data_IF_320533815163
#
_entry.id   IF_320533815163
#
_cell.length_a   1.000
_cell.length_b   1.000
_cell.length_c   1.000
_cell.angle_alpha   90.00
_cell.angle_beta   90.00
_cell.angle_gamma   90.00
#
_symmetry.space_group_name_H-M   'P 1'
#
loop_
_entity.id
_entity.type
_entity.pdbx_description
1 polymer ?
#
# COMPACT_ATOMS: atom_id res chain seq x y z
N UNK A 1 -18.84 -8.14 10.11
CA UNK A 1 -17.54 -9.38 10.77
C UNK A 1 -16.47 -8.67 9.50
N UNK A 2 -15.50 -9.43 9.68
CA UNK A 2 -14.01 -9.31 9.57
C UNK A 2 -14.26 -9.03 7.92
N UNK A 3 -15.01 -9.10 7.28
CA UNK A 3 -15.26 -9.32 5.56
C UNK A 3 -15.81 -7.80 5.42
N UNK A 4 -16.17 -6.87 6.10
CA UNK A 4 -17.27 -5.80 5.78
C UNK A 4 -18.58 -6.09 5.70
N UNK A 5 -19.42 -7.25 5.77
CA UNK A 5 -20.50 -6.85 6.26
C UNK A 5 -20.75 -6.00 7.53
N UNK A 6 -21.83 -5.31 7.41
CA UNK A 6 -22.27 -4.67 8.66
C UNK A 6 -23.05 -5.64 9.43
N UNK A 7 -22.88 -5.23 10.73
CA UNK A 7 -23.75 -6.04 11.88
C UNK A 7 -24.94 -5.04 12.56
N UNK A 8 -26.00 -5.60 11.98
CA UNK A 8 -27.08 -4.51 12.73
C UNK A 8 -27.96 -5.59 13.97
N UNK A 9 -27.62 -4.74 14.85
CA UNK A 9 -28.78 -5.47 16.46
C UNK A 9 -30.19 -5.54 15.51
N UNK A 10 -30.89 -6.32 15.83
CA UNK A 10 -32.46 -7.37 15.45
C UNK A 10 -33.18 -5.74 15.58
N UNK A 11 -32.87 -4.81 14.99
CA UNK A 11 -34.01 -3.86 14.75
C UNK A 11 -35.10 -3.85 13.25
N UNK A 12 -36.12 -4.01 13.31
CA UNK A 12 -37.58 -3.74 12.05
C UNK A 12 -36.55 -3.74 10.68
N UNK A 13 -36.88 -5.26 10.68
CA UNK A 13 -36.86 -6.06 9.63
C UNK A 13 -36.11 -5.26 8.10
N UNK A 14 -37.41 -3.69 8.18
CA UNK A 14 -37.79 -2.92 7.17
C UNK A 14 -36.63 -2.10 7.01
N UNK A 15 -36.08 -1.33 8.22
CA UNK A 15 -35.65 -0.44 8.46
C UNK A 15 -34.04 -0.65 8.04
N UNK A 16 -33.77 -2.22 8.47
CA UNK A 16 -32.10 -3.10 7.85
C UNK A 16 -32.46 -3.31 6.30
N UNK A 17 -33.21 -3.70 5.73
CA UNK A 17 -33.38 -4.05 4.27
C UNK A 17 -32.88 -2.02 3.33
N UNK A 18 -33.63 -1.29 4.24
CA UNK A 18 -33.33 -0.04 3.80
C UNK A 18 -31.12 0.32 3.87
N UNK A 19 -31.20 0.14 5.31
CA UNK A 19 -29.44 0.50 5.44
C UNK A 19 -28.90 -0.19 4.54
N UNK A 20 -28.93 -1.53 4.57
CA UNK A 20 -27.92 -2.67 3.49
C UNK A 20 -28.44 -2.56 2.36
N UNK A 21 -29.66 -1.39 1.66
CA UNK A 21 -29.25 -0.83 0.34
C UNK A 21 -28.57 0.26 0.09
N UNK A 22 -28.38 0.80 1.21
CA UNK A 22 -27.79 2.24 1.18
C UNK A 22 -26.08 2.00 1.09
N UNK A 23 -26.10 0.98 2.38
CA UNK A 23 -24.19 0.54 1.85
C UNK A 23 -24.02 0.04 0.36
N UNK A 24 -24.83 -0.54 -0.09
CA UNK A 24 -24.64 -0.88 -1.64
C UNK A 24 -24.74 -0.30 -2.80
N UNK A 25 -25.21 0.74 -2.61
CA UNK A 25 -25.64 2.06 -3.40
C UNK A 25 -23.94 2.77 -3.06
N UNK A 26 -23.73 3.05 -2.00
CA UNK A 26 -22.43 4.20 -1.14
C UNK A 26 -21.01 3.17 -2.30
N UNK A 27 -21.10 2.18 -2.17
CA UNK A 27 -19.49 1.57 -2.64
C UNK A 27 -19.71 1.37 -3.40
N UNK A 28 -21.11 1.27 -4.80
CA UNK A 28 -21.02 1.11 -6.35
C UNK A 28 -20.66 2.28 -6.68
N UNK A 29 -21.22 3.40 -5.60
CA UNK A 29 -21.02 5.44 -6.15
C UNK A 29 -19.34 5.20 -6.14
N UNK A 30 -18.60 4.78 -4.96
CA UNK A 30 -17.62 5.06 -4.74
C UNK A 30 -16.62 4.34 -6.12
N UNK A 31 -16.74 2.69 -5.74
CA UNK A 31 -16.45 2.43 -7.59
C UNK A 31 -16.45 3.07 -8.38
N UNK A 32 -17.70 3.44 -8.90
CA UNK A 32 -17.48 4.29 -10.10
C UNK A 32 -16.96 5.72 -10.57
N UNK A 33 -17.28 6.57 -9.25
CA UNK A 33 -16.46 7.84 -9.22
C UNK A 33 -15.01 7.52 -9.41
N UNK A 34 -14.19 6.63 -8.67
CA UNK A 34 -13.13 5.53 -8.94
C UNK A 34 -12.90 5.37 -10.24
N UNK A 35 -13.18 4.93 -11.09
CA UNK A 35 -13.18 4.85 -11.84
C UNK A 35 -13.08 5.80 -13.27
N UNK A 36 -13.79 6.82 -13.24
CA UNK A 36 -14.11 7.98 -13.82
C UNK A 36 -13.41 9.09 -13.43
N UNK A 37 -12.79 9.40 -12.64
CA UNK A 37 -11.97 10.03 -11.63
C UNK A 37 -10.30 9.94 -12.54
N UNK A 38 -9.95 8.02 -12.63
CA UNK A 38 -8.86 7.85 -13.40
C UNK A 38 -9.12 7.61 -14.88
N UNK A 39 -10.11 7.65 -15.30
CA UNK A 39 -10.23 7.70 -16.93
C UNK A 39 -10.32 9.33 -17.46
N UNK A 40 -10.89 10.37 -16.12
CA UNK A 40 -10.51 11.94 -16.39
C UNK A 40 -9.30 12.15 -16.44
N UNK A 41 -8.22 11.89 -15.96
CA UNK A 41 -6.90 12.32 -15.61
C UNK A 41 -6.06 11.38 -16.93
N UNK A 42 -6.54 10.64 -17.30
CA UNK A 42 -5.50 9.62 -18.19
C UNK A 42 -6.41 10.14 -20.02
N UNK A 43 -7.94 10.65 -19.78
CA UNK A 43 -8.48 10.95 -21.11
C UNK A 43 -7.95 12.30 -21.37
N UNK A 44 -7.96 13.38 -20.77
CA UNK A 44 -8.16 14.72 -20.88
C UNK A 44 -6.48 15.44 -21.22
N UNK A 45 -6.69 16.27 -21.81
CA UNK A 45 -5.28 17.08 -21.89
C UNK A 45 -4.73 17.62 -20.56
N UNK A 46 -3.57 17.05 -19.73
CA UNK A 46 -3.14 17.65 -18.72
C UNK A 46 -2.95 19.27 -18.64
N UNK A 47 -2.95 20.47 -18.19
CA UNK A 47 -2.97 21.52 -18.39
C UNK A 47 -1.18 21.92 -18.34
N UNK A 48 -0.66 21.54 -19.87
CA UNK A 48 0.82 22.57 -20.40
C UNK A 48 0.35 23.78 -20.79
N UNK A 49 -1.06 24.24 -21.06
CA UNK A 49 -1.32 25.45 -21.57
C UNK A 49 -2.46 26.05 -20.47
N UNK A 50 -3.06 26.40 -19.64
CA UNK A 50 -4.22 27.08 -19.10
C UNK A 50 -4.96 27.74 -20.24
N UNK A 51 -5.29 27.90 -21.42
CA UNK A 51 -5.74 28.36 -22.00
C UNK A 51 -6.78 26.91 -23.00
N UNK A 52 -5.86 25.87 -22.52
CA UNK A 52 -6.47 24.81 -23.31
C UNK A 52 -6.81 23.68 -21.91
N UNK A 53 -6.22 23.75 -20.78
CA UNK A 53 -6.67 23.20 -20.02
C UNK A 53 -8.00 22.66 -19.55
N UNK A 54 -8.75 21.59 -19.58
CA UNK A 54 -10.30 20.93 -18.80
C UNK A 54 -9.69 20.59 -17.65
N UNK A 55 -8.62 20.04 -17.37
CA UNK A 55 -7.89 20.07 -16.20
C UNK A 55 -7.29 20.69 -15.55
N UNK A 56 -7.24 21.60 -14.28
CA UNK A 56 -6.18 22.63 -13.62
C UNK A 56 -5.33 21.47 -12.53
N UNK A 57 -4.36 21.81 -12.46
CA UNK A 57 -3.07 21.25 -11.92
C UNK A 57 -3.71 20.91 -10.19
N UNK A 58 -4.44 22.27 -9.74
CA UNK A 58 -5.02 21.75 -8.04
C UNK A 58 -6.42 20.88 -8.36
N UNK A 59 -6.77 20.66 -9.46
CA UNK A 59 -8.05 19.41 -9.78
C UNK A 59 -7.51 18.05 -9.25
N UNK A 60 -6.16 18.21 -10.09
CA UNK A 60 -5.46 16.70 -10.45
C UNK A 60 -5.09 16.38 -9.58
N UNK A 61 -4.44 17.57 -8.37
CA UNK A 61 -4.30 17.09 -6.87
C UNK A 61 -4.83 17.04 -6.10
N UNK A 62 -6.32 17.46 -6.16
CA UNK A 62 -7.34 16.87 -5.36
C UNK A 62 -7.75 15.24 -5.90
N UNK A 63 -8.11 15.36 -6.83
CA UNK A 63 -8.46 13.98 -7.36
C UNK A 63 -7.41 12.79 -6.88
N UNK A 64 -6.17 13.06 -6.62
CA UNK A 64 -5.13 11.86 -6.13
C UNK A 64 -5.21 11.77 -4.22
N UNK A 65 -5.64 13.23 -3.87
CA UNK A 65 -6.15 13.37 -2.39
C UNK A 65 -7.71 12.50 -2.19
N UNK A 66 -8.51 12.92 -3.03
CA UNK A 66 -9.73 11.85 -3.13
C UNK A 66 -9.47 10.54 -3.09
N UNK A 67 -8.53 9.82 -4.32
CA UNK A 67 -8.07 8.37 -3.95
C UNK A 67 -7.37 7.56 -2.61
N UNK A 68 -6.33 8.49 -1.96
CA UNK A 68 -5.67 8.25 -0.77
C UNK A 68 -6.78 7.90 -0.38
N UNK A 69 -8.04 9.57 0.33
CA UNK A 69 -8.84 9.14 1.48
C UNK A 69 -9.41 7.78 1.32
N UNK A 70 -10.31 8.02 -0.27
CA UNK A 70 -10.86 6.19 -0.40
C UNK A 70 -10.25 5.18 0.26
N UNK A 71 -8.95 4.72 -0.33
CA UNK A 71 -8.37 3.81 0.20
C UNK A 71 -7.71 3.98 1.44
N UNK A 72 -7.97 4.85 2.39
CA UNK A 72 -7.33 4.58 3.92
C UNK A 72 -8.86 4.68 4.50
N UNK A 73 -10.10 4.65 3.89
CA UNK A 73 -11.04 4.66 4.61
C UNK A 73 -11.95 3.42 4.12
N UNK A 74 -12.64 3.33 3.69
CA UNK A 74 -12.79 2.15 2.87
C UNK A 74 -12.28 0.72 3.15
N UNK A 75 -13.93 0.24 3.26
CA UNK A 75 -13.29 -1.60 3.81
C UNK A 75 -13.89 -2.40 2.71
N UNK A 76 -15.39 -1.84 1.59
CA UNK A 76 -15.51 -2.88 0.56
C UNK A 76 -14.23 -2.98 -0.60
N UNK A 77 -14.19 -4.48 -0.56
CA UNK A 77 -12.67 -4.98 -1.30
C UNK A 77 -13.08 -4.53 -2.60
N UNK A 78 -14.03 -4.56 -3.08
CA UNK A 78 -14.29 -4.49 -4.73
C UNK A 78 -14.64 -3.01 -5.04
N UNK A 79 -14.76 -1.81 -4.36
CA UNK A 79 -14.27 -0.55 -3.85
C UNK A 79 -13.16 -0.56 -4.09
N UNK A 80 -12.30 -0.54 -2.97
CA UNK A 80 -10.93 -0.81 -2.76
C UNK A 80 -10.10 -0.95 -3.95
N UNK A 81 -10.26 -2.16 -4.36
CA UNK A 81 -10.07 -2.75 -5.60
C UNK A 81 -9.90 -1.60 -7.27
N UNK A 82 -11.22 -1.02 -7.17
CA UNK A 82 -11.87 0.30 -8.45
C UNK A 82 -10.90 1.22 -8.02
N UNK A 83 -10.53 1.81 -7.01
CA UNK A 83 -9.89 2.97 -6.41
C UNK A 83 -8.22 2.44 -6.86
N UNK A 84 -7.65 1.35 -6.18
CA UNK A 84 -6.67 1.07 -6.82
C UNK A 84 -6.21 0.99 -8.34
N UNK A 85 -7.18 0.45 -8.97
CA UNK A 85 -7.07 0.91 -10.38
C UNK A 85 -7.16 2.08 -10.94
N UNK A 86 -8.19 3.56 -10.66
CA UNK A 86 -7.89 4.57 -10.72
C UNK A 86 -7.17 5.34 -10.19
N UNK A 87 -6.36 4.70 -9.08
CA UNK A 87 -5.28 5.60 -8.46
C UNK A 87 -4.08 5.28 -9.68
N UNK A 88 -3.37 4.26 -9.37
CA UNK A 88 -2.53 4.06 -10.37
C UNK A 88 -2.72 4.35 -12.11
N UNK A 89 -3.63 4.69 -12.47
CA UNK A 89 -4.12 4.96 -13.76
C UNK A 89 -3.26 6.78 -13.71
N UNK A 90 -3.93 7.26 -12.35
CA UNK A 90 -3.51 8.65 -12.52
C UNK A 90 -1.77 8.77 -12.36
N UNK A 91 -1.86 7.94 -11.23
CA UNK A 91 -0.08 8.31 -10.80
C UNK A 91 0.76 7.56 -12.10
N UNK A 92 0.40 6.75 -13.04
CA UNK A 92 1.15 6.18 -14.52
C UNK A 92 1.04 7.63 -15.38
N UNK A 93 0.30 8.20 -15.65
CA UNK A 93 -0.17 9.28 -16.16
C UNK A 93 1.06 10.67 -15.82
N UNK A 94 0.78 10.96 -14.71
CA UNK A 94 1.09 11.77 -13.66
C UNK A 94 3.04 11.73 -14.19
N UNK A 95 3.67 10.10 -13.41
CA UNK A 95 5.18 10.11 -13.80
C UNK A 95 5.64 10.40 -15.20
N UNK A 96 4.65 10.20 -16.28
CA UNK A 96 4.69 9.97 -17.81
C UNK A 96 4.64 11.59 -18.48
N UNK A 97 4.21 12.65 -17.34
CA UNK A 97 3.83 13.74 -18.03
C UNK A 97 5.07 14.70 -18.02
N UNK A 98 5.31 16.00 -19.15
CA UNK A 98 6.57 16.55 -19.05
C UNK A 98 6.26 17.71 -18.26
N UNK A 99 5.28 17.74 -17.21
CA UNK A 99 4.95 18.81 -16.26
C UNK A 99 5.44 18.39 -15.33
N UNK A 100 7.09 19.28 -14.19
CA UNK A 100 7.34 19.04 -13.64
C UNK A 100 6.43 19.02 -11.96
N UNK A 101 5.62 19.89 -12.20
CA UNK A 101 5.09 20.10 -11.14
C UNK A 101 3.90 18.85 -11.02
N UNK A 102 3.31 18.25 -11.72
CA UNK A 102 2.31 16.93 -11.93
C UNK A 102 3.30 16.16 -11.82
N UNK A 103 4.27 16.02 -12.33
CA UNK A 103 5.33 14.69 -12.24
C UNK A 103 5.80 14.33 -10.85
N UNK A 104 6.05 15.05 -9.94
CA UNK A 104 6.07 15.12 -8.90
C UNK A 104 5.25 14.83 -7.70
N UNK A 105 3.78 14.72 -8.28
CA UNK A 105 2.67 14.53 -7.24
C UNK A 105 2.13 13.23 -6.55
N UNK A 106 2.74 11.98 -7.49
CA UNK A 106 3.03 10.49 -6.91
C UNK A 106 4.36 10.74 -5.79
N UNK A 107 4.99 10.92 -6.24
CA UNK A 107 6.31 11.47 -4.84
C UNK A 107 5.62 11.70 -3.59
N UNK A 108 4.96 12.86 -3.80
CA UNK A 108 4.69 13.73 -2.14
C UNK A 108 3.68 13.28 -1.68
N UNK A 109 2.41 12.37 -2.68
CA UNK A 109 1.58 11.12 -2.24
C UNK A 109 2.07 10.15 -1.07
N UNK A 110 3.14 9.26 -1.98
CA UNK A 110 3.84 8.80 -1.50
C UNK A 110 4.87 8.87 0.17
N UNK A 111 5.22 10.10 0.04
CA UNK A 111 5.56 10.75 1.28
C UNK A 111 4.84 11.41 2.21
N UNK A 112 3.69 11.57 2.05
CA UNK A 112 2.65 11.81 2.43
C UNK A 112 2.12 10.64 3.55
N UNK A 113 2.09 9.28 2.56
CA UNK A 113 1.55 8.45 3.76
C UNK A 113 3.09 7.44 4.30
N UNK A 114 3.79 7.62 3.69
CA UNK A 114 4.93 6.86 4.74
C UNK A 114 5.25 8.33 5.88
N UNK A 115 4.90 9.07 5.98
CA UNK A 115 5.00 10.26 7.66
C UNK A 115 3.65 9.75 8.17
N UNK A 116 4.13 10.80 9.10
CA UNK A 116 2.92 10.81 10.62
C UNK A 116 1.61 10.69 10.36
N UNK A 117 0.94 10.81 8.85
CA UNK A 117 -0.29 10.34 8.62
C UNK A 117 -0.63 9.55 7.92
N UNK A 118 0.21 8.40 7.82
CA UNK A 118 0.32 6.90 7.43
C UNK A 118 1.67 6.26 8.20
N UNK A 119 2.30 5.72 7.68
CA UNK A 119 3.08 4.56 8.22
C UNK A 119 3.46 5.15 9.61
N UNK A 120 4.22 6.46 9.49
CA UNK A 120 5.27 7.16 10.93
C UNK A 120 3.99 7.36 12.34
N UNK A 121 2.73 7.11 11.72
CA UNK A 121 1.46 7.42 12.92
C UNK A 121 1.72 6.62 14.08
N UNK A 122 2.17 7.09 15.44
CA UNK A 122 1.76 6.55 16.79
C UNK A 122 0.75 6.57 17.45
N UNK A 123 -0.20 7.24 16.82
CA UNK A 123 -1.78 7.20 17.39
C UNK A 123 -2.90 5.73 17.13
N UNK A 124 -2.67 5.14 18.44
CA UNK A 124 -3.86 3.91 18.39
C UNK A 124 -4.82 4.18 17.66
N UNK A 125 -5.68 5.28 18.49
CA UNK A 125 -6.98 5.18 18.06
C UNK A 125 -7.25 5.49 16.11
N UNK A 126 -6.23 5.66 15.20
CA UNK A 126 -5.83 5.64 14.01
C UNK A 126 -6.26 4.44 13.15
N UNK A 127 -5.05 3.65 13.78
CA UNK A 127 -4.42 2.52 13.91
C UNK A 127 -5.45 1.11 12.92
N UNK A 128 -6.25 0.95 13.86
CA UNK A 128 -7.27 0.09 13.53
C UNK A 128 -8.30 -0.04 12.60
N UNK A 129 -8.44 1.57 11.87
CA UNK A 129 -9.07 1.98 10.76
C UNK A 129 -8.36 2.12 9.63
N UNK A 130 -7.07 3.03 9.88
CA UNK A 130 -5.88 3.33 8.40
C UNK A 130 -4.77 2.40 8.20
N UNK A 131 -4.61 1.71 9.13
CA UNK A 131 -3.59 1.31 8.73
C UNK A 131 -3.49 0.36 7.76
N UNK A 132 -5.14 -0.28 7.77
CA UNK A 132 -5.60 -1.88 6.97
C UNK A 132 -5.13 -1.14 5.38
N UNK A 133 -5.51 0.34 5.08
CA UNK A 133 -5.85 0.92 4.23
C UNK A 133 -4.63 1.55 3.09
N UNK A 134 -3.51 1.46 4.11
CA UNK A 134 -2.09 2.01 3.96
C UNK A 134 -1.51 1.48 2.61
N UNK A 135 -1.74 -0.18 3.04
CA UNK A 135 -1.26 -1.34 1.62
C UNK A 135 -1.72 -1.00 0.23
N UNK A 136 -3.24 -0.60 0.27
CA UNK A 136 -3.60 -0.30 -1.11
C UNK A 136 -3.04 0.67 -1.23
N UNK A 137 -2.71 2.11 -1.06
CA UNK A 137 -2.48 3.83 -0.92
C UNK A 137 -1.58 3.69 -1.59
N UNK A 138 -0.39 2.60 -1.12
CA UNK A 138 1.01 2.52 -1.36
C UNK A 138 1.23 1.92 -2.92
N UNK A 139 0.65 0.37 -3.17
CA UNK A 139 0.79 -0.28 -3.99
C UNK A 139 0.73 0.40 -5.22
N UNK A 140 -0.56 1.32 -5.10
CA UNK A 140 -0.39 2.15 -7.00
C UNK A 140 0.26 3.07 -7.29
N UNK A 141 0.81 3.32 -6.26
CA UNK A 141 2.27 4.51 -6.72
C UNK A 141 3.29 3.71 -7.16
N UNK A 142 3.71 2.42 -6.36
CA UNK A 142 4.85 1.65 -6.74
C UNK A 142 4.73 0.78 -8.16
N UNK A 143 3.59 0.33 -8.60
CA UNK A 143 3.31 0.30 -9.39
C UNK A 143 3.01 1.08 -10.75
N UNK A 144 3.05 2.01 -11.01
CA UNK A 144 3.38 3.29 -11.34
C UNK A 144 4.59 3.47 -12.37
N UNK A 145 5.32 3.40 -11.29
CA UNK A 145 6.72 3.17 -12.20
C UNK A 145 6.97 1.98 -13.25
N UNK A 146 7.75 2.77 -14.26
CA UNK A 146 7.92 1.83 -15.46
C UNK A 146 9.42 0.63 -15.16
N UNK A 147 9.08 -0.44 -14.73
CA UNK A 147 10.26 -1.64 -14.33
C UNK A 147 11.33 -1.73 -15.33
N UNK A 148 11.25 -1.00 -16.44
CA UNK A 148 12.58 -0.97 -17.18
C UNK A 148 13.33 0.08 -16.91
N UNK A 149 12.52 1.06 -15.99
CA UNK A 149 13.54 2.51 -15.78
C UNK A 149 14.03 2.82 -14.40
N UNK A 150 14.50 3.69 -14.01
CA UNK A 150 15.10 4.01 -12.27
C UNK A 150 13.30 3.95 -12.04
N UNK A 151 13.39 3.39 -10.54
CA UNK A 151 12.12 3.38 -9.83
C UNK A 151 12.66 4.08 -8.51
N UNK A 152 12.59 5.21 -8.59
CA UNK A 152 12.82 6.04 -7.07
C UNK A 152 12.21 5.87 -6.25
N UNK A 153 10.19 5.72 -6.56
CA UNK A 153 9.50 5.60 -5.58
C UNK A 153 9.43 3.92 -4.78
N UNK A 154 9.74 3.10 -5.69
CA UNK A 154 9.91 1.84 -4.78
C UNK A 154 10.83 2.04 -4.29
N UNK A 155 12.28 2.16 -4.66
CA UNK A 155 13.40 2.16 -3.66
C UNK A 155 13.52 2.55 -2.28
N UNK A 156 12.47 4.24 -2.38
CA UNK A 156 12.39 4.99 -1.27
C UNK A 156 11.41 4.59 -0.38
N UNK A 157 9.99 3.95 -0.83
CA UNK A 157 9.26 3.54 -0.06
C UNK A 157 9.99 1.98 0.87
N UNK A 158 10.75 1.20 0.14
CA UNK A 158 11.47 0.15 0.87
C UNK A 158 12.06 0.44 1.55
N UNK A 159 13.18 1.48 1.59
CA UNK A 159 14.23 1.97 1.92
C UNK A 159 13.74 2.68 3.50
N UNK A 160 12.34 3.33 3.56
CA UNK A 160 11.69 3.96 4.14
C UNK A 160 11.34 2.70 5.34
N UNK A 161 10.60 1.73 4.65
CA UNK A 161 9.54 0.68 5.54
C UNK A 161 11.04 -0.41 6.12
N UNK A 162 12.19 -0.53 5.92
CA UNK A 162 13.05 -1.05 6.58
C UNK A 162 13.53 -0.57 7.64
N UNK A 163 13.76 1.02 7.20
CA UNK A 163 14.54 1.42 8.38
C UNK A 163 13.27 2.02 9.42
N UNK A 164 11.71 2.11 9.05
CA UNK A 164 11.13 2.13 10.67
C UNK A 164 10.71 0.75 10.76
N UNK A 165 11.21 -0.40 10.31
CA UNK A 165 10.52 -1.24 10.82
C UNK A 165 11.90 -2.18 11.41
N UNK A 166 13.63 -1.64 11.41
CA UNK A 166 14.49 -1.88 11.73
C UNK A 166 15.08 -1.13 13.22
N UNK A 167 13.87 0.22 13.24
CA UNK A 167 14.56 1.02 14.53
C UNK A 167 13.48 0.19 15.90
N UNK A 168 14.57 0.28 16.73
CA UNK A 168 13.66 -0.25 17.78
C UNK A 168 14.87 -1.46 18.97
N UNK A 169 16.18 -0.55 19.22
CA UNK A 169 17.14 -0.78 20.39
C UNK A 169 16.89 0.45 21.66
N UNK A 170 16.22 2.05 21.20
CA UNK A 170 16.82 2.58 22.05
C UNK A 170 15.83 2.74 23.09
N UNK A 171 16.24 2.59 24.74
CA UNK A 171 15.56 2.42 25.27
C UNK A 171 14.42 3.41 25.67
N UNK A 172 13.31 3.66 25.91
CA UNK A 172 12.55 4.51 26.33
C UNK A 172 11.17 5.37 25.11
N UNK A 173 11.56 4.55 24.06
CA UNK A 173 10.63 4.73 22.78
C UNK A 173 9.81 3.96 22.68
N UNK A 174 9.84 3.13 23.45
CA UNK A 174 8.80 1.71 22.84
C UNK A 174 7.00 1.65 22.29
N UNK A 175 6.73 2.25 23.03
CA UNK A 175 4.99 2.13 22.37
C UNK A 175 4.97 3.07 21.60
N UNK A 176 5.27 4.26 21.56
CA UNK A 176 5.27 5.44 20.18
C UNK A 176 5.91 4.38 18.66
N UNK A 177 6.79 4.12 18.50
CA UNK A 177 7.31 3.02 17.34
C UNK A 177 6.98 1.50 17.47
N UNK A 178 6.38 1.23 18.33
CA UNK A 178 5.91 0.14 18.13
C UNK A 178 4.89 -0.18 17.16
N UNK A 179 3.84 1.20 16.70
CA UNK A 179 2.82 0.72 15.55
C UNK A 179 3.66 1.65 14.10
N UNK A 180 4.69 2.73 13.89
CA UNK A 180 5.23 2.86 13.27
C UNK A 180 5.65 1.34 12.65
N UNK A 181 6.16 0.49 13.25
CA UNK A 181 7.00 -0.76 12.84
C UNK A 181 5.62 -1.65 12.55
N UNK A 182 4.59 -1.89 13.17
CA UNK A 182 3.79 -2.73 12.36
C UNK A 182 3.33 -2.08 11.14
N UNK A 183 2.89 -0.52 11.45
CA UNK A 183 2.06 -0.40 10.02
C UNK A 183 3.71 -0.26 8.29
N UNK A 184 4.77 -0.65 9.13
CA UNK A 184 6.11 -0.90 7.99
C UNK A 184 5.85 -2.22 7.71
N UNK A 185 5.44 -3.36 8.54
CA UNK A 185 6.31 -4.52 8.62
C UNK A 185 4.93 -4.76 7.68
N UNK A 186 3.70 -4.27 8.03
CA UNK A 186 2.32 -4.93 7.22
C UNK A 186 2.43 -4.35 5.69
N UNK A 187 2.71 -3.05 5.23
CA UNK A 187 3.13 -2.53 4.15
C UNK A 187 3.69 -3.15 3.11
N UNK A 188 5.26 -3.39 4.18
CA UNK A 188 5.94 -4.09 3.43
C UNK A 188 5.91 -6.12 3.19
N UNK A 189 4.70 -6.31 3.75
CA UNK A 189 4.20 -7.31 3.20
C UNK A 189 3.49 -7.43 1.73
N UNK A 190 2.38 -6.01 1.83
CA UNK A 190 1.60 -6.52 0.69
C UNK A 190 2.43 -6.01 -0.34
N UNK A 191 3.72 -5.52 -0.64
CA UNK A 191 4.46 -5.07 -1.56
C UNK A 191 5.50 -6.16 -2.09
N UNK A 192 5.67 -7.23 -0.71
CA UNK A 192 6.34 -8.45 -1.40
C UNK A 192 5.80 -9.37 -2.04
N UNK A 193 4.04 -9.11 -1.59
CA UNK A 193 3.33 -10.09 -1.69
C UNK A 193 2.59 -9.57 -3.25
N UNK A 194 2.86 -8.96 -4.02
CA UNK A 194 2.68 -7.89 -5.09
C UNK A 194 3.06 -8.61 -6.50
N UNK A 195 2.07 -8.83 -7.28
CA UNK A 195 2.71 -10.04 -8.55
C UNK A 195 3.29 -8.93 -9.06
N UNK A 196 3.39 -7.41 -9.67
CA UNK A 196 3.95 -6.90 -10.38
C UNK A 196 5.17 -6.61 -9.80
N UNK A 197 5.41 -6.15 -8.51
CA UNK A 197 6.50 -6.24 -8.09
C UNK A 197 7.61 -7.05 -7.67
N UNK A 198 6.84 -7.85 -7.97
CA UNK A 198 8.18 -9.39 -7.30
C UNK A 198 9.48 -9.33 -7.91
N UNK A 199 9.76 -8.88 -9.12
CA UNK A 199 11.32 -9.11 -9.54
C UNK A 199 12.08 -7.82 -8.67
N UNK A 200 11.37 -6.44 -8.63
CA UNK A 200 11.83 -5.17 -8.19
C UNK A 200 12.22 -5.29 -6.97
N UNK A 201 11.37 -6.12 -5.84
CA UNK A 201 11.66 -6.08 -4.99
C UNK A 201 12.38 -6.85 -4.27
N UNK A 202 13.18 -7.64 -4.86
CA UNK A 202 14.30 -8.73 -4.54
C UNK A 202 15.59 -8.32 -3.82
N UNK A 203 16.22 -6.90 -3.99
CA UNK A 203 17.26 -6.77 -3.60
C UNK A 203 16.89 -6.05 -1.77
N UNK A 204 15.49 -6.44 -1.36
CA UNK A 204 15.27 -6.02 -0.60
C UNK A 204 14.92 -7.17 0.58
N UNK A 205 14.60 -8.47 -0.34
CA UNK A 205 14.30 -9.51 0.70
C UNK A 205 15.14 -10.18 1.43
N UNK A 206 16.23 -10.33 1.58
CA UNK A 206 17.48 -10.94 2.43
C UNK A 206 17.42 -9.87 3.81
N UNK A 207 16.96 -8.25 3.64
CA UNK A 207 16.71 -7.00 4.84
C UNK A 207 15.88 -7.44 5.45
N UNK A 208 14.38 -7.66 4.41
CA UNK A 208 13.42 -7.93 5.26
C UNK A 208 12.69 -9.53 5.89
N UNK A 209 13.63 -10.68 5.71
CA UNK A 209 13.76 -11.51 6.65
C UNK A 209 14.24 -11.54 7.91
N UNK A 210 15.73 -10.60 7.48
CA UNK A 210 15.76 -10.63 8.69
C UNK A 210 15.49 -9.92 10.15
N UNK A 211 14.60 -8.63 9.36
CA UNK A 211 13.54 -8.36 10.56
C UNK A 211 12.66 -9.00 10.92
N UNK A 212 12.08 -9.73 9.99
CA UNK A 212 11.11 -10.95 10.48
C UNK A 212 11.39 -11.78 11.44
N UNK A 213 12.77 -12.43 11.51
CA UNK A 213 13.17 -13.18 12.41
C UNK A 213 13.67 -12.32 13.83
N UNK A 214 14.31 -11.09 13.97
CA UNK A 214 14.56 -10.39 14.99
C UNK A 214 13.10 -10.21 15.43
N UNK A 215 11.96 -10.41 15.00
CA UNK A 215 10.43 -9.81 15.30
C UNK A 215 10.09 -11.14 15.85
N UNK A 216 10.33 -12.38 15.71
CA UNK A 216 9.76 -13.29 16.48
C UNK A 216 10.27 -13.54 18.15
N UNK A 217 11.27 -12.84 18.00
CA UNK A 217 11.86 -12.65 19.32
C UNK A 217 11.34 -11.19 20.13
N UNK A 218 10.44 -10.16 19.70
CA UNK A 218 10.26 -9.31 19.76
C UNK A 218 8.88 -9.55 21.43
N UNK A 219 9.44 -8.42 22.43
CA UNK A 219 8.45 -7.99 23.47
C UNK A 219 7.28 -8.31 23.13
N UNK A 220 6.89 -7.47 22.11
CA UNK A 220 4.90 -7.24 21.92
C UNK A 220 4.97 -8.04 21.22
N UNK A 221 3.43 -8.54 21.30
CA UNK A 221 3.13 -9.67 20.36
C UNK A 221 2.46 -8.56 19.00
N UNK A 222 2.06 -7.24 19.17
CA UNK A 222 1.62 -7.34 17.23
C UNK A 222 2.58 -7.61 16.38
N UNK A 223 3.96 -6.83 17.21
CA UNK A 223 5.45 -6.61 16.69
C UNK A 223 5.63 -8.04 15.85
N UNK A 224 5.37 -9.10 16.82
CA UNK A 224 5.63 -10.59 16.26
C UNK A 224 4.64 -10.89 15.11
N UNK A 225 3.39 -10.36 15.80
CA UNK A 225 2.54 -10.89 14.95
C UNK A 225 2.55 -10.44 13.15
N UNK A 226 3.06 -9.19 13.17
CA UNK A 226 3.35 -8.42 11.78
C UNK A 226 4.49 -9.15 11.28
N UNK A 227 5.89 -9.45 11.78
CA UNK A 227 6.40 -9.97 11.41
C UNK A 227 6.39 -11.63 10.95
N UNK A 228 5.66 -12.59 11.82
CA UNK A 228 4.99 -13.97 11.42
C UNK A 228 4.28 -13.52 9.76
N UNK A 229 3.96 -12.29 9.65
CA UNK A 229 2.43 -12.13 8.75
C UNK A 229 3.51 -11.53 7.41
N UNK A 230 4.54 -10.89 7.63
CA UNK A 230 5.59 -10.49 6.51
C UNK A 230 6.59 -11.87 6.15
N UNK A 231 6.61 -12.71 6.80
CA UNK A 231 7.69 -13.79 6.71
C UNK A 231 6.97 -14.63 5.96
N UNK A 232 5.67 -15.08 6.17
CA UNK A 232 4.68 -16.16 5.52
C UNK A 232 5.03 -15.26 4.07
N UNK A 233 5.00 -14.30 3.76
CA UNK A 233 4.26 -14.04 2.03
C UNK A 233 6.07 -13.87 1.95
N UNK A 234 7.28 -13.73 2.35
CA UNK A 234 8.38 -13.87 1.88
C UNK A 234 8.73 -15.34 1.61
N UNK A 235 8.62 -16.32 2.47
CA UNK A 235 8.69 -18.06 2.44
C UNK A 235 7.95 -18.44 1.38
N UNK A 236 6.71 -17.80 0.89
CA UNK A 236 5.65 -18.05 0.11
C UNK A 236 6.48 -17.43 -1.52
N UNK A 237 6.82 -16.48 -1.25
CA UNK A 237 7.75 -15.79 -2.69
C UNK A 237 8.99 -16.61 -2.60
N UNK A 238 9.89 -17.13 -1.44
CA UNK A 238 11.61 -17.44 -1.92
C UNK A 238 11.77 -18.77 -2.04
N UNK A 239 10.50 -19.81 -1.66
CA UNK A 239 10.26 -21.33 -1.93
C UNK A 239 9.47 -21.61 -2.89
N UNK A 240 8.59 -20.97 -3.70
CA UNK A 240 7.90 -21.31 -4.93
C UNK A 240 7.46 -22.61 -5.79
N UNK A 241 6.01 -23.13 -4.79
CA UNK A 241 5.73 -24.52 -5.06
C UNK A 241 6.21 -24.25 -6.83
N UNK A 242 5.86 -25.45 -7.30
CA UNK A 242 6.53 -26.19 -9.04
C UNK A 242 5.60 -24.70 -10.08
N UNK A 243 4.79 -24.55 -9.56
CA UNK A 243 3.80 -23.57 -10.63
C UNK A 243 4.15 -22.06 -10.77
N UNK A 244 5.09 -21.55 -9.21
CA UNK A 244 5.58 -20.27 -9.46
C UNK A 244 6.77 -19.97 -9.59
N UNK A 245 7.57 -21.00 -10.00
CA UNK A 245 8.93 -20.98 -11.17
C UNK A 245 8.74 -20.38 -12.39
N UNK A 246 7.56 -19.97 -12.57
CA UNK A 246 7.45 -19.34 -13.95
C UNK A 246 7.43 -17.88 -13.80
N UNK A 247 7.18 -17.53 -12.71
CA UNK A 247 7.28 -16.18 -12.33
C UNK A 247 8.45 -14.81 -11.44
N UNK A 248 9.21 -16.27 -11.55
CA UNK A 248 10.49 -15.73 -10.78
C UNK A 248 10.46 -16.18 -9.17
N UNK A 249 9.94 -16.90 -8.74
CA UNK A 249 10.39 -17.55 -7.43
C UNK A 249 11.71 -18.30 -7.22
N UNK A 250 12.48 -18.16 -6.08
CA UNK A 250 13.51 -19.09 -6.08
C UNK A 250 13.12 -20.26 -4.89
N UNK A 251 14.25 -21.25 -5.05
CA UNK A 251 14.80 -22.42 -3.77
C UNK A 251 15.10 -22.07 -2.63
N UNK A 252 15.07 -22.91 -1.88
CA UNK A 252 15.47 -21.81 -0.19
C UNK A 252 16.96 -22.52 -0.59
N UNK A 253 18.10 -23.38 -0.96
CA UNK A 253 19.36 -23.32 -1.34
C UNK A 253 19.69 -21.93 -2.05
N UNK A 254 18.89 -21.68 -3.35
CA UNK A 254 18.93 -20.60 -3.94
C UNK A 254 18.59 -19.06 -3.00
N UNK A 255 18.11 -19.01 -2.55
CA UNK A 255 17.75 -17.90 -1.06
C UNK A 255 19.04 -17.77 -0.29
N UNK A 256 18.89 -18.85 0.15
CA UNK A 256 20.53 -19.26 1.47
C UNK A 256 21.33 -18.49 0.40
N UNK A 257 22.31 -18.77 -0.58
CA UNK A 257 23.12 -18.40 -1.43
C UNK A 257 22.94 -17.32 -1.94
N UNK A 258 21.67 -16.64 -2.15
CA UNK A 258 22.12 -15.38 -2.70
C UNK A 258 21.81 -14.42 -1.52
N UNK A 259 21.45 -14.74 -0.19
CA UNK A 259 21.15 -14.14 1.16
C UNK A 259 22.47 -14.78 1.87
N UNK A 260 23.45 -14.43 1.52
CA UNK A 260 24.12 -15.55 2.88
C UNK A 260 24.02 -14.83 4.31
N UNK A 261 23.91 -13.34 4.67
CA UNK A 261 23.80 -12.68 5.79
C UNK A 261 22.00 -13.43 6.57
N UNK A 262 21.72 -14.24 5.59
CA UNK A 262 20.42 -14.92 6.69
C UNK A 262 20.73 -16.63 6.60
N UNK A 263 22.08 -16.82 6.56
CA UNK A 263 22.27 -18.66 6.57
C UNK A 263 22.69 -18.72 8.14
N UNK A 264 22.50 -19.88 8.85
CA UNK A 264 22.41 -19.97 9.85
C UNK A 264 24.49 -20.11 10.22
#
# INVERSE_FOLDING_TARGET
DCRGHPIFDDADPCHASTDRTLVVHCWLAVKECSLLLGSLVTSLPLPADPASALLTEEQVQQIGRIFIHVLLHTKHKGAIAKAQDGFGQVARRLLRCGLPTLQALPGQWLDLLLSEAGVLNTSYARILRRSAGLPFAVLPLLDAEDRFSPQPLLRRCMQELLAVAGEGEEEGAEAAHEFSRVNALNVMKYVVEDAQLSLDVQPYLGRALLLCLRGFEHSSWTIRNSSMMLYSALVLKGVGSQQQKRKGGMSVPEFLNRFPQVAP
#
